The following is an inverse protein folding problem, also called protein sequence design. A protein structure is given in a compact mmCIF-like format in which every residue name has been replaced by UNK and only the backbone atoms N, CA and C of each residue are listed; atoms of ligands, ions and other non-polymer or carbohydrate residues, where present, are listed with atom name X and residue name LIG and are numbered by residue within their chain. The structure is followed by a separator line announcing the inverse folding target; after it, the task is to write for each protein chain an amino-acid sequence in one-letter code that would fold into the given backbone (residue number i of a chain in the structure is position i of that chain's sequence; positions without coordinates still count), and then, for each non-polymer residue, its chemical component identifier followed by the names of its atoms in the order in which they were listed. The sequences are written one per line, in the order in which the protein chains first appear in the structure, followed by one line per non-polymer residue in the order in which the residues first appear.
data_IF_713431361926
#
_entry.id   IF_713431361926
#
_cell.length_a   1.000
_cell.length_b   1.000
_cell.length_c   1.000
_cell.angle_alpha   90.00
_cell.angle_beta   90.00
_cell.angle_gamma   90.00
#
_symmetry.space_group_name_H-M   'P 1'
#
loop_
_entity.id
_entity.type
_entity.pdbx_description
1 polymer ?
#
# COMPACT_ATOMS: atom_id res chain seq x y z
N UNK A 1 -18.81 19.37 -10.67
CA UNK A 1 -17.76 18.92 -9.15
C UNK A 1 -16.61 18.67 -9.39
N UNK A 2 -16.29 18.01 -10.36
CA UNK A 2 -14.51 17.89 -10.88
C UNK A 2 -13.55 19.07 -11.08
N UNK A 3 -14.48 20.19 -11.40
CA UNK A 3 -13.20 21.32 -11.82
C UNK A 3 -12.30 21.91 -10.56
N UNK A 4 -13.43 21.15 -9.41
CA UNK A 4 -13.04 22.18 -8.02
C UNK A 4 -11.82 20.96 -7.39
N UNK A 5 -12.31 20.27 -7.49
CA UNK A 5 -11.50 18.74 -7.19
C UNK A 5 -10.12 18.62 -7.49
N UNK A 6 -9.83 18.58 -9.39
CA UNK A 6 -8.92 19.09 -9.92
C UNK A 6 -8.18 19.98 -9.25
N UNK A 7 -8.19 21.53 -8.90
CA UNK A 7 -7.91 22.75 -8.94
C UNK A 7 -7.70 22.31 -7.38
N UNK A 8 -8.25 21.71 -6.39
CA UNK A 8 -7.85 21.33 -5.00
C UNK A 8 -6.94 20.46 -4.87
N UNK A 9 -6.43 19.75 -5.88
CA UNK A 9 -5.33 18.67 -5.83
C UNK A 9 -3.97 19.00 -6.44
N UNK A 10 -4.58 19.66 -6.97
CA UNK A 10 -3.61 20.80 -7.63
C UNK A 10 -2.76 21.69 -6.87
N UNK A 11 -3.70 21.84 -6.02
CA UNK A 11 -3.13 23.40 -5.24
C UNK A 11 -2.40 22.12 -3.65
N UNK A 12 -2.85 21.03 -3.61
CA UNK A 12 -2.46 19.99 -2.41
C UNK A 12 -1.40 19.44 -3.09
N UNK A 13 -0.80 19.07 -4.36
CA UNK A 13 0.31 18.90 -4.77
C UNK A 13 1.55 20.30 -4.90
N UNK A 14 1.08 21.32 -4.74
CA UNK A 14 1.89 22.61 -4.74
C UNK A 14 2.42 22.51 -3.29
N UNK A 15 1.58 21.91 -2.45
CA UNK A 15 2.24 22.52 -0.86
C UNK A 15 2.57 21.21 -0.17
N UNK A 16 2.32 19.80 -1.15
CA UNK A 16 2.71 18.93 -0.57
C UNK A 16 4.33 18.80 -1.00
N UNK A 17 4.45 19.08 -2.18
CA UNK A 17 6.20 19.76 -1.86
C UNK A 17 7.02 20.98 -1.51
N UNK A 18 6.43 21.48 -0.50
CA UNK A 18 7.09 22.59 0.56
C UNK A 18 6.91 22.74 1.80
N UNK A 19 6.23 21.47 2.45
CA UNK A 19 5.70 21.93 3.87
C UNK A 19 6.54 20.58 4.71
N UNK A 20 6.63 20.63 5.44
CA UNK A 20 7.64 19.79 6.70
C UNK A 20 6.26 18.43 6.98
N UNK A 21 7.20 17.68 7.41
CA UNK A 21 6.39 16.05 7.57
C UNK A 21 5.34 16.26 8.37
N UNK A 22 5.36 17.25 9.43
CA UNK A 22 4.02 17.61 10.04
C UNK A 22 2.79 17.20 9.37
N UNK A 23 3.06 18.57 8.61
CA UNK A 23 1.68 18.93 7.82
C UNK A 23 1.57 17.95 6.73
N UNK A 24 2.46 17.19 6.22
CA UNK A 24 2.50 16.51 5.11
C UNK A 24 1.39 14.90 5.21
N UNK A 25 1.35 14.88 6.69
CA UNK A 25 0.27 14.08 7.20
C UNK A 25 -1.34 14.21 7.01
N UNK A 26 -1.62 15.82 7.21
CA UNK A 26 -2.99 16.08 7.07
C UNK A 26 -3.24 16.12 5.74
N UNK A 27 -2.47 16.87 4.33
CA UNK A 27 -2.52 16.76 2.93
C UNK A 27 -2.73 15.24 2.53
N UNK A 28 -1.88 14.15 3.05
CA UNK A 28 -2.26 13.03 2.24
C UNK A 28 -3.43 12.64 2.82
N UNK A 29 -3.72 12.67 3.94
CA UNK A 29 -5.23 12.63 4.89
C UNK A 29 -5.99 12.99 4.02
N UNK A 30 -6.02 14.02 3.66
CA UNK A 30 -7.33 14.79 2.96
C UNK A 30 -7.38 14.38 1.60
N UNK A 31 -6.17 14.28 0.87
CA UNK A 31 -5.74 13.80 -0.33
C UNK A 31 -6.52 12.01 -0.72
N UNK A 32 -6.62 11.60 0.47
CA UNK A 32 -7.00 10.06 0.83
C UNK A 32 -8.70 10.20 0.61
N UNK A 33 -8.96 11.59 1.47
CA UNK A 33 -10.60 11.46 1.38
C UNK A 33 -11.00 12.19 0.26
N UNK A 34 -10.68 13.09 -0.97
CA UNK A 34 -10.91 13.34 -1.87
C UNK A 34 -11.05 12.45 -2.92
N UNK A 35 -9.62 11.56 -3.26
CA UNK A 35 -9.77 10.48 -4.34
C UNK A 35 -11.04 9.20 -4.17
N UNK A 36 -11.48 9.55 -2.96
CA UNK A 36 -12.77 8.21 -2.85
C UNK A 36 -14.16 8.74 -3.65
N UNK A 37 -14.13 10.92 -4.21
CA UNK A 37 -15.33 11.36 -4.72
C UNK A 37 -14.84 11.32 -6.05
N UNK A 38 -13.40 10.61 -6.81
CA UNK A 38 -13.46 10.85 -8.12
C UNK A 38 -13.35 9.29 -8.88
N UNK A 39 -13.85 9.46 -9.93
CA UNK A 39 -13.99 8.08 -11.13
C UNK A 39 -13.09 8.60 -12.05
N UNK A 40 -12.38 9.60 -12.36
CA UNK A 40 -11.49 9.98 -13.30
C UNK A 40 -10.00 9.22 -13.68
N UNK A 41 -10.10 8.26 -14.03
CA UNK A 41 -8.63 7.11 -14.71
C UNK A 41 -7.19 8.00 -14.67
N UNK A 42 -7.23 9.15 -15.16
CA UNK A 42 -6.31 9.88 -15.72
C UNK A 42 -6.16 10.60 -14.68
N UNK A 43 -7.00 11.51 -13.14
CA UNK A 43 -6.90 12.16 -12.45
C UNK A 43 -6.26 10.92 -11.30
N UNK A 44 -6.20 9.34 -11.67
CA UNK A 44 -6.34 8.66 -10.43
C UNK A 44 -4.54 8.14 -10.79
N UNK A 45 -4.45 8.08 -11.72
CA UNK A 45 -2.95 8.09 -12.21
C UNK A 45 -1.81 9.03 -11.90
N UNK A 46 -2.56 10.20 -11.68
CA UNK A 46 -1.52 10.89 -11.57
C UNK A 46 -1.56 11.46 -10.03
N UNK A 47 -2.90 10.88 -9.38
CA UNK A 47 -2.67 11.24 -7.91
C UNK A 47 -1.78 9.92 -7.02
N UNK A 48 -1.99 8.65 -7.55
CA UNK A 48 -0.95 7.70 -7.57
C UNK A 48 0.46 8.04 -7.88
N UNK A 49 0.76 8.81 -8.68
CA UNK A 49 2.15 9.40 -9.01
C UNK A 49 2.96 10.03 -7.51
N UNK A 50 1.64 11.07 -7.06
CA UNK A 50 1.91 12.01 -6.52
C UNK A 50 2.61 10.98 -4.94
N UNK A 51 1.54 9.96 -4.45
CA UNK A 51 1.61 9.13 -3.57
C UNK A 51 3.07 8.45 -3.63
N UNK A 52 3.44 7.91 -4.73
CA UNK A 52 4.80 7.47 -5.16
C UNK A 52 5.90 8.57 -4.88
N UNK A 53 6.05 9.27 -5.71
CA UNK A 53 6.73 10.69 -4.99
C UNK A 53 7.08 10.98 -3.79
N UNK A 54 5.93 11.16 -3.07
CA UNK A 54 6.08 11.55 -1.60
C UNK A 54 6.83 10.38 -0.91
N UNK A 55 6.23 8.94 -1.65
CA UNK A 55 7.48 7.46 -0.76
C UNK A 55 8.54 7.75 -1.11
N UNK A 56 9.13 7.91 -2.15
CA UNK A 56 10.30 8.26 -2.55
C UNK A 56 11.13 9.27 -1.62
N UNK A 57 10.23 10.46 -1.39
CA UNK A 57 10.80 11.46 -0.59
C UNK A 57 11.13 10.68 0.93
N UNK A 58 10.49 10.32 1.61
CA UNK A 58 9.93 10.08 2.80
C UNK A 58 10.94 8.80 2.86
N UNK A 59 11.52 7.68 1.96
CA UNK A 59 12.62 6.91 2.27
C UNK A 59 13.64 7.34 2.09
N UNK A 60 14.00 8.60 1.69
CA UNK A 60 15.33 9.72 1.58
C UNK A 60 15.53 10.45 2.82
N UNK A 61 14.68 10.31 3.20
CA UNK A 61 14.51 11.64 5.19
C UNK A 61 14.74 10.80 5.53
N UNK A 62 15.60 11.44 6.84
CA UNK A 62 16.06 10.45 8.10
C UNK A 62 15.80 10.98 9.66
N UNK A 63 14.51 11.73 9.03
CA UNK A 63 13.51 11.90 10.33
C UNK A 63 12.42 10.76 10.18
N UNK A 64 12.46 9.82 11.43
CA UNK A 64 11.95 9.02 11.32
C UNK A 64 10.41 9.06 11.89
N UNK A 65 10.35 10.83 12.63
CA UNK A 65 9.13 11.13 13.43
C UNK A 65 7.99 11.40 12.50
N UNK A 66 7.34 10.48 12.77
CA UNK A 66 5.74 10.54 12.23
C UNK A 66 6.08 9.48 10.71
N UNK A 67 7.28 9.09 10.45
CA UNK A 67 7.28 8.20 8.92
C UNK A 67 6.40 7.02 8.39
N UNK A 68 6.42 6.19 9.32
CA UNK A 68 5.17 5.44 9.64
C UNK A 68 3.89 5.48 9.63
N UNK A 69 3.38 6.64 10.25
CA UNK A 69 1.68 6.88 9.91
C UNK A 69 1.60 7.76 8.39
N UNK A 70 2.88 8.15 8.05
CA UNK A 70 2.46 8.69 6.70
C UNK A 70 2.43 7.71 5.57
N UNK A 71 3.48 6.75 5.97
CA UNK A 71 4.18 5.85 5.32
C UNK A 71 2.61 4.71 5.05
N UNK A 72 1.65 5.03 6.17
CA UNK A 72 0.71 3.92 6.03
C UNK A 72 -0.24 4.71 5.37
N UNK A 73 -0.80 6.14 5.70
CA UNK A 73 -1.67 6.62 5.01
C UNK A 73 -1.82 6.74 3.37
N UNK A 74 -0.39 6.96 3.07
CA UNK A 74 -0.08 6.32 1.26
C UNK A 74 -0.28 5.60 0.92
N UNK A 75 0.19 4.26 1.81
CA UNK A 75 -0.06 2.74 1.10
C UNK A 75 -1.60 2.79 1.37
N UNK A 76 -2.30 3.26 1.97
CA UNK A 76 -3.96 2.92 2.18
C UNK A 76 -4.62 3.61 1.35
N UNK A 77 -4.19 4.81 1.19
CA UNK A 77 -4.54 5.49 -0.10
C UNK A 77 -4.28 4.68 -1.61
N UNK A 78 -3.31 4.20 -2.06
CA UNK A 78 -2.94 3.77 -2.87
C UNK A 78 -3.61 2.27 -2.97
N UNK A 79 -3.78 1.25 -1.93
CA UNK A 79 -4.32 0.12 -2.04
C UNK A 79 -6.25 0.55 -2.19
N UNK A 80 -6.54 1.60 -1.78
CA UNK A 80 -7.54 1.53 -1.65
C UNK A 80 -8.37 2.15 -3.40
N UNK A 81 -7.46 2.97 -4.15
CA UNK A 81 -7.41 3.09 -5.29
C UNK A 81 -7.45 1.41 -6.41
N UNK A 82 -6.56 1.08 -5.97
CA UNK A 82 -5.78 -0.20 -6.76
C UNK A 82 -7.22 -1.27 -6.56
N UNK A 83 -7.68 -1.22 -5.50
CA UNK A 83 -8.89 -2.44 -5.34
C UNK A 83 -10.09 -1.95 -6.30
N UNK A 84 -9.98 -1.15 -6.11
CA UNK A 84 -11.34 -0.57 -7.53
C UNK A 84 -10.93 -0.24 -9.29
N UNK A 85 -9.59 -1.08 -9.60
CA UNK A 85 -8.87 -0.78 -10.79
C UNK A 85 -9.04 -1.68 -11.87
N UNK A 86 -9.44 -1.82 -12.72
CA UNK A 86 -9.20 -2.84 -13.69
C UNK A 86 -8.06 -3.40 -14.14
N UNK A 87 -7.86 -4.56 -14.34
CA UNK A 87 -6.57 -5.13 -14.61
C UNK A 87 -5.57 -4.51 -15.31
N UNK A 88 -5.93 -3.73 -16.27
CA UNK A 88 -5.24 -3.08 -17.56
C UNK A 88 -4.67 -1.89 -16.98
N UNK A 89 -5.49 -1.39 -15.99
CA UNK A 89 -5.03 0.22 -15.30
C UNK A 89 -3.91 -0.23 -14.52
N UNK A 90 -4.38 -1.65 -13.51
CA UNK A 90 -3.18 -2.27 -12.69
C UNK A 90 -2.12 -2.64 -12.79
N UNK A 91 -1.85 -2.90 -14.55
CA UNK A 91 -0.53 -3.32 -14.80
C UNK A 91 0.13 -1.40 -15.19
N UNK A 92 -0.84 -0.90 -15.90
CA UNK A 92 0.02 0.69 -15.97
C UNK A 92 0.48 0.73 -14.35
N UNK A 93 -0.10 0.92 -13.54
CA UNK A 93 -0.28 1.26 -12.12
C UNK A 93 1.34 0.59 -11.92
N UNK A 94 1.38 -0.87 -12.34
CA UNK A 94 2.64 -1.61 -11.71
C UNK A 94 3.50 -0.75 -12.17
N UNK A 95 3.74 -0.85 -13.72
CA UNK A 95 4.74 -0.22 -14.35
C UNK A 95 5.10 0.80 -13.96
N UNK A 96 4.67 2.02 -13.16
CA UNK A 96 5.21 2.90 -12.83
C UNK A 96 6.34 2.89 -11.54
N UNK A 97 5.61 1.64 -10.57
CA UNK A 97 6.26 1.01 -9.31
C UNK A 97 7.15 0.38 -9.16
N UNK A 98 7.28 -0.41 -10.61
CA UNK A 98 8.48 -1.64 -10.58
C UNK A 98 9.28 -1.27 -9.80
N UNK A 99 10.33 -0.44 -10.32
CA UNK A 99 11.65 -0.09 -9.60
C UNK A 99 11.63 -0.18 -8.27
N UNK A 100 10.35 0.58 -7.49
CA UNK A 100 10.70 0.55 -5.49
C UNK A 100 9.80 -0.36 -4.94
N UNK A 101 9.38 -1.95 -5.90
CA UNK A 101 9.05 -3.15 -5.77
C UNK A 101 9.71 -3.86 -4.52
N UNK A 102 11.19 -3.17 -4.64
CA UNK A 102 12.13 -3.85 -3.74
C UNK A 102 12.27 -2.62 -2.22
N UNK A 103 11.81 -1.61 -2.35
CA UNK A 103 11.26 -0.87 -1.48
C UNK A 103 10.02 -1.42 -0.75
N UNK A 104 8.61 -1.59 -1.02
CA UNK A 104 7.37 -2.03 -0.86
C UNK A 104 7.79 -3.13 -0.02
N UNK A 105 8.81 -4.61 -0.62
CA UNK A 105 8.88 -5.46 0.05
C UNK A 105 10.05 -5.28 1.80
N UNK A 106 10.51 -4.33 1.42
CA UNK A 106 11.40 -3.61 2.97
C UNK A 106 10.74 -3.40 3.98
N UNK A 107 9.49 -2.29 3.39
CA UNK A 107 8.11 -2.19 4.38
C UNK A 107 7.86 -3.25 5.10
N UNK A 108 7.42 -4.72 4.32
CA UNK A 108 6.83 -5.67 5.40
C UNK A 108 7.72 -6.03 6.40
N UNK A 109 8.92 -5.54 6.47
CA UNK A 109 9.48 -5.97 7.79
C UNK A 109 9.61 -4.85 8.48
N UNK A 110 9.06 -3.72 8.55
CA UNK A 110 9.18 -2.48 9.31
C UNK A 110 8.89 -2.81 10.45
N UNK A 111 9.13 -1.91 11.46
CA UNK A 111 8.59 -2.38 12.71
C UNK A 111 7.21 -1.79 13.15
N UNK A 112 6.80 -0.97 11.60
CA UNK A 112 5.13 -0.59 12.36
C UNK A 112 4.06 -1.39 11.72
N UNK A 113 3.46 -2.61 12.44
CA UNK A 113 2.66 -3.40 11.98
C UNK A 113 1.55 -2.62 10.52
N UNK A 114 1.48 -1.17 11.02
CA UNK A 114 0.20 -1.39 10.31
C UNK A 114 1.52 -0.59 8.64
N UNK A 115 2.37 -0.57 8.74
CA UNK A 115 3.02 -0.28 7.58
C UNK A 115 3.09 -1.85 6.62
N UNK A 116 3.87 -2.13 7.65
CA UNK A 116 3.62 -4.46 7.08
C UNK A 116 2.33 -4.81 6.62
N UNK A 117 1.30 -4.30 6.98
CA UNK A 117 0.02 -4.38 6.24
C UNK A 117 -0.38 -4.50 5.32
N UNK A 118 -0.55 -2.49 5.24
CA UNK A 118 -0.82 -1.95 4.09
C UNK A 118 0.42 -2.14 2.74
N UNK A 119 1.40 -2.69 3.30
CA UNK A 119 2.51 -2.78 2.32
C UNK A 119 2.03 -4.16 1.92
N UNK A 120 1.80 -4.98 2.31
CA UNK A 120 1.54 -6.50 2.10
C UNK A 120 0.27 -6.90 0.93
N UNK A 121 -1.21 -5.94 1.68
CA UNK A 121 -1.91 -5.62 0.62
C UNK A 121 -1.44 -5.26 -0.80
N UNK A 122 -0.80 -3.90 -0.56
CA UNK A 122 -0.41 -3.47 -2.02
C UNK A 122 0.47 -4.58 -2.92
N UNK A 123 0.97 -5.34 -2.20
CA UNK A 123 2.02 -6.33 -3.31
C UNK A 123 1.09 -7.82 -3.69
N UNK A 124 0.21 -7.85 -2.57
CA UNK A 124 -0.58 -8.29 -2.98
C UNK A 124 -1.71 -8.50 -4.41
N UNK A 125 -1.84 -7.04 -4.43
CA UNK A 125 -2.70 -6.82 -6.00
C UNK A 125 -1.21 -7.44 -6.95
N UNK A 126 -0.28 -6.50 -7.19
CA UNK A 126 0.61 -6.58 -7.91
C UNK A 126 1.33 -8.26 -8.17
N UNK A 127 0.82 -9.32 -7.72
CA UNK A 127 1.05 -10.74 -7.74
C UNK A 127 0.10 -11.04 -9.10
N UNK A 128 -1.01 -10.49 -8.98
CA UNK A 128 -2.17 -10.69 -9.74
C UNK A 128 -1.87 -10.36 -11.48
N UNK A 129 -0.70 -9.23 -11.45
CA UNK A 129 -0.50 -8.70 -12.82
C UNK A 129 0.98 -9.45 -12.95
N UNK A 130 2.08 -9.37 -12.31
CA UNK A 130 2.99 -9.96 -12.11
C UNK A 130 3.59 -11.28 -11.19
N UNK A 131 4.15 -12.19 -11.89
CA UNK A 131 3.62 -13.78 -11.53
C UNK A 131 5.49 -13.88 -10.76
N UNK A 132 6.58 -13.39 -11.15
CA UNK A 132 7.60 -13.26 -10.88
C UNK A 132 7.23 -12.54 -8.96
N UNK A 133 6.81 -12.27 -8.49
CA UNK A 133 6.57 -11.71 -7.56
C UNK A 133 5.83 -12.62 -6.46
N UNK A 134 5.47 -13.30 -6.82
CA UNK A 134 4.36 -14.44 -6.46
C UNK A 134 4.99 -15.34 -5.44
N UNK A 135 5.82 -16.03 -5.26
CA UNK A 135 6.87 -16.57 -4.62
C UNK A 135 7.03 -16.09 -3.57
N UNK A 136 7.94 -14.55 -3.72
CA UNK A 136 8.34 -13.63 -3.02
C UNK A 136 7.25 -13.04 -2.11
N UNK A 137 6.42 -12.71 -2.17
CA UNK A 137 5.07 -12.58 -1.85
C UNK A 137 4.37 -13.40 -0.52
N UNK A 138 4.66 -14.85 -1.19
CA UNK A 138 4.11 -16.06 0.12
C UNK A 138 5.25 -16.18 1.02
N UNK A 139 6.32 -16.31 0.44
CA UNK A 139 7.81 -16.52 1.66
C UNK A 139 7.45 -15.18 2.44
N UNK A 140 6.86 -14.21 2.30
CA UNK A 140 6.87 -12.99 3.08
C UNK A 140 5.83 -13.45 4.08
N UNK A 141 5.04 -13.74 3.11
CA UNK A 141 3.59 -13.83 3.84
C UNK A 141 3.92 -14.55 5.24
N UNK A 142 4.43 -16.24 4.61
CA UNK A 142 5.08 -16.94 6.05
C UNK A 142 5.85 -16.34 6.94
N UNK A 143 6.23 -15.68 6.46
CA UNK A 143 6.91 -14.88 8.37
C UNK A 143 6.58 -13.75 9.32
N UNK A 144 5.56 -13.05 7.87
CA UNK A 144 4.46 -12.52 8.32
C UNK A 144 3.51 -13.03 9.71
N UNK A 145 2.84 -13.98 9.14
CA UNK A 145 2.06 -14.64 9.85
C UNK A 145 2.79 -15.15 11.41
N UNK A 146 3.92 -15.64 11.51
CA UNK A 146 5.17 -16.01 12.73
C UNK A 146 4.74 -14.75 13.69
N UNK A 147 4.45 -13.65 12.98
CA UNK A 147 4.90 -12.22 13.80
C UNK A 147 3.68 -11.85 14.51
N UNK A 148 2.28 -12.67 14.21
CA UNK A 148 1.07 -12.31 14.78
C UNK A 148 1.07 -12.68 15.85
N UNK A 149 1.79 -13.34 16.62
CA UNK A 149 1.55 -13.63 18.23
C UNK A 149 1.80 -12.33 19.00
N UNK A 150 2.21 -11.29 18.60
CA UNK A 150 2.37 -10.36 19.40
C UNK A 150 1.83 -8.90 18.59
N UNK A 151 0.38 -9.38 18.35
CA UNK A 151 -0.66 -8.62 17.91
C UNK A 151 -2.09 -8.07 18.52
N UNK A 152 -2.45 -6.80 18.68
CA UNK A 152 -3.42 -6.77 19.29
C UNK A 152 -4.96 -7.16 18.99
N UNK A 153 -5.44 -7.92 19.22
CA UNK A 153 -6.98 -8.46 18.40
C UNK A 153 -7.29 -7.35 17.35
N UNK A 154 -7.34 -6.60 17.64
CA UNK A 154 -8.23 -4.84 16.94
C UNK A 154 -7.72 -4.73 15.45
N UNK A 155 -6.49 -5.18 15.41
CA UNK A 155 -5.60 -5.03 13.97
C UNK A 155 -5.56 -6.47 13.47
N UNK A 156 -6.51 -7.78 14.00
CA UNK A 156 -6.32 -8.46 13.24
C UNK A 156 -7.69 -9.11 11.93
N UNK A 157 -8.49 -8.12 12.30
CA UNK A 157 -9.44 -8.12 10.93
C UNK A 157 -8.83 -8.03 9.15
N UNK A 158 -8.45 -7.01 9.49
CA UNK A 158 -7.38 -6.45 8.51
C UNK A 158 -6.42 -7.61 7.82
N UNK A 159 -5.63 -8.28 8.52
CA UNK A 159 -4.53 -9.47 8.84
C UNK A 159 -5.92 -10.78 8.21
N UNK A 160 -6.10 -10.98 9.08
CA UNK A 160 -6.86 -12.22 8.73
C UNK A 160 -7.93 -12.23 7.64
N UNK A 161 -8.46 -10.72 7.04
CA UNK A 161 -9.01 -10.71 5.54
C UNK A 161 -7.77 -11.09 4.62
N UNK A 162 -6.63 -10.38 4.61
CA UNK A 162 -5.25 -10.36 3.78
C UNK A 162 -4.93 -11.97 3.43
N UNK A 163 -5.09 -12.70 4.63
CA UNK A 163 -4.55 -13.76 5.02
C UNK A 163 -5.74 -14.80 4.36
N UNK A 164 -6.72 -14.97 3.86
CA UNK A 164 -7.93 -15.62 3.51
C UNK A 164 -8.16 -15.17 1.91
N UNK A 165 -7.98 -13.88 1.50
CA UNK A 165 -7.91 -14.13 0.13
C UNK A 165 -6.26 -14.48 -0.36
N UNK A 166 -5.22 -14.37 0.27
CA UNK A 166 -3.69 -14.86 -0.04
C UNK A 166 -3.99 -16.31 -0.50
N UNK A 167 -4.46 -17.34 0.23
CA UNK A 167 -4.99 -18.20 1.02
C UNK A 167 -5.91 -19.04 -0.36
N UNK A 168 -6.42 -18.24 -0.46
CA UNK A 168 -7.55 -18.92 -1.47
C UNK A 168 -7.34 -18.59 -2.98
N UNK A 169 -6.20 -17.59 -2.90
CA UNK A 169 -5.86 -17.48 -4.66
C UNK A 169 -4.95 -18.31 -4.55
N UNK A 170 -4.16 -18.56 -3.50
CA UNK A 170 -3.27 -19.66 -3.99
C UNK A 170 -3.25 -21.12 -4.94
N UNK A 171 -2.64 -21.05 -6.26
CA UNK A 171 -2.60 -22.60 -6.43
C UNK A 171 -2.47 -23.90 -5.78
N UNK A 172 -1.22 -23.45 -4.94
CA UNK A 172 -0.25 -24.41 -4.08
C UNK A 172 -1.09 -25.06 -2.81
N UNK A 173 -1.30 -26.06 -2.57
CA UNK A 173 -2.14 -26.59 -1.51
C UNK A 173 -1.31 -26.62 -0.22
N UNK A 174 -0.32 -27.04 -0.74
CA UNK A 174 1.17 -27.28 0.35
C UNK A 174 1.38 -26.38 1.07
N UNK A 175 1.41 -25.14 0.31
CA UNK A 175 1.46 -23.75 0.59
C UNK A 175 0.35 -23.17 1.89
N UNK A 176 -1.25 -23.50 1.52
CA UNK A 176 -1.84 -23.22 2.26
C UNK A 176 -1.96 -24.04 3.39
N UNK A 177 -0.79 -25.32 3.65
CA UNK A 177 -1.58 -26.27 4.80
C UNK A 177 -0.38 -25.84 5.43
N UNK A 178 0.79 -25.49 4.97
CA UNK A 178 2.23 -24.54 5.65
C UNK A 178 1.40 -23.37 6.78
N UNK A 179 0.23 -22.78 5.66
CA UNK A 179 0.20 -21.66 6.40
C UNK A 179 -0.68 -21.86 7.65
N UNK A 180 -1.79 -22.50 7.50
CA UNK A 180 -2.57 -23.12 8.73
C UNK A 180 -1.93 -23.83 9.85
N UNK A 181 -0.74 -24.83 9.84
CA UNK A 181 0.24 -25.35 10.29
C UNK A 181 0.88 -24.08 11.33
N UNK A 182 1.04 -22.91 10.52
CA UNK A 182 1.87 -21.63 11.66
C UNK A 182 0.85 -20.54 12.44
N UNK A 183 -0.49 -20.79 11.89
CA UNK A 183 -1.51 -20.05 12.66
C UNK A 183 -1.77 -20.99 13.76
N UNK A 184 -1.95 -22.29 13.93
CA UNK A 184 -1.72 -23.05 14.96
C UNK A 184 -0.74 -22.94 15.85
#
# INVERSE_FOLDING_TARGET
HNNMTQVVTGEIQQQIERVKTQSLHNYILLLNKIVFFEDDLDYISNVVKIYFSQFKRLNRERDETHKNEILTLILKGINNIVNNLDPSTLETTFNTISEEINSLFRLTYSNSFKVQIEAMKLIFHFIKVEENLRDRYYRTLYRFIGTLTNVSAMKLDATFSLLYRSMKQDPLVERVQAFFKRLV
#
